data_IF_108868397542
#
_entry.id   IF_108868397542
#
_cell.length_a   1.000
_cell.length_b   1.000
_cell.length_c   1.000
_cell.angle_alpha   90.00
_cell.angle_beta   90.00
_cell.angle_gamma   90.00
#
_symmetry.space_group_name_H-M   'P 1'
#
loop_
_entity.id
_entity.type
_entity.pdbx_description
1 polymer ?
#
# COMPACT_ATOMS: atom_id res chain seq x y z
N UNK A 1 49.24 -23.68 16.46
CA UNK A 1 48.52 -24.03 15.39
C UNK A 1 46.60 -23.86 15.74
N UNK A 2 45.96 -25.22 16.51
CA UNK A 2 44.97 -25.12 16.73
C UNK A 2 44.28 -23.57 17.90
N UNK A 3 45.17 -22.64 18.27
CA UNK A 3 44.73 -21.62 18.90
C UNK A 3 44.82 -20.19 17.84
N UNK A 4 45.47 -20.91 16.84
CA UNK A 4 45.58 -19.37 16.27
C UNK A 4 44.44 -19.18 14.83
N UNK A 5 43.77 -21.14 14.83
CA UNK A 5 42.70 -20.96 14.16
C UNK A 5 41.30 -20.91 15.09
N UNK A 6 41.43 -20.78 16.61
CA UNK A 6 40.20 -20.29 17.33
C UNK A 6 40.33 -18.64 17.26
N UNK A 7 41.41 -17.71 17.02
CA UNK A 7 41.49 -16.16 17.72
C UNK A 7 41.11 -15.84 16.14
N UNK A 8 41.81 -16.33 15.01
CA UNK A 8 41.06 -16.00 13.58
C UNK A 8 39.46 -16.06 13.03
N UNK A 9 39.01 -17.08 14.07
CA UNK A 9 37.26 -17.33 14.07
C UNK A 9 36.74 -16.40 14.63
N UNK A 10 37.24 -16.37 15.76
CA UNK A 10 36.73 -15.21 16.62
C UNK A 10 36.81 -13.46 16.70
N UNK A 11 37.94 -13.53 16.02
CA UNK A 11 38.29 -12.27 15.02
C UNK A 11 37.59 -12.06 13.52
N UNK A 12 36.62 -12.99 12.83
CA UNK A 12 35.91 -13.14 12.08
C UNK A 12 34.50 -12.96 12.00
N UNK A 13 34.24 -13.17 13.30
CA UNK A 13 32.83 -13.35 13.34
C UNK A 13 32.44 -12.03 14.17
N UNK A 14 32.24 -10.88 13.39
CA UNK A 14 32.20 -9.81 13.38
C UNK A 14 30.96 -9.08 14.15
N UNK A 15 30.80 -8.02 14.85
CA UNK A 15 29.75 -8.04 15.46
C UNK A 15 28.11 -8.53 15.40
N UNK A 16 27.42 -8.92 16.41
CA UNK A 16 26.14 -9.66 15.89
C UNK A 16 25.55 -8.73 14.88
N UNK A 17 24.87 -9.45 14.23
CA UNK A 17 24.52 -8.10 13.03
C UNK A 17 22.84 -7.96 13.58
N UNK A 18 23.08 -6.57 14.64
CA UNK A 18 21.51 -6.21 15.28
C UNK A 18 20.87 -5.42 13.89
N UNK A 19 20.19 -6.49 13.09
CA UNK A 19 19.06 -6.55 12.03
C UNK A 19 17.84 -6.60 12.36
N UNK A 20 17.44 -5.65 13.61
CA UNK A 20 16.39 -6.12 14.20
C UNK A 20 15.80 -4.19 14.05
N UNK A 21 16.27 -3.83 12.87
CA UNK A 21 15.38 -2.51 12.29
C UNK A 21 15.77 -2.67 10.80
N UNK A 22 14.97 -3.03 9.65
CA UNK A 22 15.40 -3.20 8.28
C UNK A 22 13.87 -3.80 7.73
N UNK A 23 13.27 -4.50 8.92
CA UNK A 23 11.94 -4.83 7.82
C UNK A 23 10.38 -3.92 8.79
N UNK A 24 10.67 -2.94 9.83
CA UNK A 24 9.51 -2.30 10.59
C UNK A 24 9.31 -1.14 9.03
N UNK A 25 10.38 -0.56 8.73
CA UNK A 25 10.33 0.52 7.99
C UNK A 25 9.51 0.34 6.89
N UNK A 26 9.79 -0.56 6.01
CA UNK A 26 8.83 -1.01 4.64
C UNK A 26 7.27 -1.01 5.24
N UNK A 27 6.88 -2.27 5.99
CA UNK A 27 5.51 -2.01 6.68
C UNK A 27 5.37 -0.58 6.52
N UNK A 28 5.58 0.32 7.36
CA UNK A 28 5.04 1.28 7.56
C UNK A 28 4.98 2.26 6.72
N UNK A 29 5.88 2.43 5.48
CA UNK A 29 5.99 3.43 4.44
C UNK A 29 4.98 2.96 3.63
N UNK A 30 4.57 1.74 3.32
CA UNK A 30 3.28 0.72 2.61
C UNK A 30 2.13 1.46 3.06
N UNK A 31 2.02 0.85 4.34
CA UNK A 31 0.89 1.66 5.11
C UNK A 31 0.37 2.97 4.76
N UNK A 32 1.19 3.68 4.90
CA UNK A 32 0.90 5.54 5.02
C UNK A 32 0.77 5.51 3.85
N UNK A 33 1.36 5.03 2.63
CA UNK A 33 1.69 5.48 1.29
C UNK A 33 -0.02 4.92 0.68
N UNK A 34 -0.77 3.46 1.35
CA UNK A 34 -1.82 3.21 0.96
C UNK A 34 -2.68 3.87 1.55
N UNK A 35 -2.99 4.27 2.47
CA UNK A 35 -3.79 5.24 3.45
C UNK A 35 -3.98 7.03 2.45
N UNK A 36 -2.68 7.14 2.12
CA UNK A 36 -2.77 8.83 1.27
C UNK A 36 -3.61 8.27 0.23
N UNK A 37 -3.36 7.26 -0.54
CA UNK A 37 -3.94 6.98 -2.43
C UNK A 37 -5.53 6.90 -2.10
N UNK A 38 -5.48 6.00 -0.65
CA UNK A 38 -7.43 6.01 -0.43
C UNK A 38 -7.95 7.09 -0.12
N UNK A 39 -7.67 8.21 0.10
CA UNK A 39 -8.00 9.71 0.60
C UNK A 39 -7.89 10.21 -0.21
N UNK A 40 -7.09 10.04 -1.10
CA UNK A 40 -6.82 10.58 -2.79
C UNK A 40 -8.34 10.09 -3.52
N UNK A 41 -8.34 8.80 -3.71
CA UNK A 41 -9.38 8.06 -4.22
C UNK A 41 -10.60 8.69 -4.13
N UNK A 42 -10.97 8.79 -2.08
CA UNK A 42 -12.64 9.18 -2.20
C UNK A 42 -12.46 10.73 -2.36
N UNK A 43 -11.82 11.22 -2.78
CA UNK A 43 -11.67 12.94 -3.11
C UNK A 43 -12.02 13.19 -4.88
N UNK A 44 -11.62 12.08 -5.66
CA UNK A 44 -11.50 11.80 -7.26
C UNK A 44 -13.35 11.12 -6.85
N UNK A 45 -13.88 10.19 -6.01
CA UNK A 45 -15.17 10.09 -6.53
C UNK A 45 -15.98 11.02 -5.87
N UNK A 46 -15.41 12.04 -5.02
CA UNK A 46 -16.29 13.24 -4.98
C UNK A 46 -16.67 14.20 -5.55
N UNK A 47 -15.39 14.41 -6.33
CA UNK A 47 -15.70 15.07 -7.69
C UNK A 47 -16.37 14.43 -8.72
N UNK A 48 -15.85 13.08 -9.24
CA UNK A 48 -16.69 12.32 -10.74
C UNK A 48 -16.94 10.88 -9.38
N UNK A 49 -17.96 10.70 -9.17
CA UNK A 49 -18.78 9.18 -8.79
C UNK A 49 -18.83 8.36 -9.86
N UNK A 50 -18.92 9.25 -11.32
CA UNK A 50 -18.46 7.08 -12.09
C UNK A 50 -17.18 7.07 -12.84
N UNK A 51 -16.24 7.70 -12.03
CA UNK A 51 -14.51 7.71 -12.71
C UNK A 51 -14.07 5.78 -12.02
N UNK A 52 -13.62 5.76 -13.23
CA UNK A 52 -13.02 4.29 -13.64
C UNK A 52 -11.58 3.86 -12.47
N UNK A 53 -11.49 3.11 -12.56
CA UNK A 53 -9.94 2.50 -12.26
C UNK A 53 -8.95 2.93 -13.17
N UNK A 54 -9.19 2.92 -14.35
CA UNK A 54 -8.31 3.43 -15.30
C UNK A 54 -8.22 4.82 -15.00
N UNK A 55 -9.23 5.85 -15.22
CA UNK A 55 -9.06 7.59 -14.88
C UNK A 55 -8.23 7.82 -14.13
N UNK A 56 -8.62 7.04 -12.53
CA UNK A 56 -7.59 6.94 -10.75
C UNK A 56 -6.38 6.29 -11.65
N UNK A 57 -5.70 5.15 -12.54
CA UNK A 57 -4.61 5.32 -12.61
C UNK A 57 -3.91 6.77 -13.14
N UNK A 58 -4.37 7.68 -14.22
CA UNK A 58 -3.91 8.54 -14.85
C UNK A 58 -3.56 9.99 -14.13
N UNK A 59 -4.90 9.76 -12.88
CA UNK A 59 -4.42 10.90 -12.04
C UNK A 59 -3.83 10.85 -10.73
N UNK A 60 -3.76 9.58 -10.75
CA UNK A 60 -2.35 9.56 -9.46
C UNK A 60 -0.79 8.42 -9.58
N UNK A 61 -0.89 8.35 -10.94
CA UNK A 61 -0.13 7.93 -11.34
C UNK A 61 0.54 6.40 -10.79
N UNK A 62 -0.08 5.77 -10.76
CA UNK A 62 -0.40 4.38 -10.10
C UNK A 62 -0.72 3.28 -10.98
N UNK A 63 -0.12 1.88 -11.00
CA UNK A 63 -0.56 1.16 -11.88
C UNK A 63 -2.25 0.86 -11.76
N UNK A 64 -3.23 0.08 -12.94
CA UNK A 64 -4.08 -0.56 -12.62
C UNK A 64 -4.65 -1.58 -11.50
N UNK A 65 -3.76 -2.50 -11.22
CA UNK A 65 -4.22 -2.95 -10.11
C UNK A 65 -3.72 -3.14 -8.35
N UNK A 66 -2.85 -1.62 -8.32
CA UNK A 66 -2.86 -0.60 -7.64
C UNK A 66 -4.43 -0.03 -7.33
N UNK A 67 -4.87 0.80 -8.34
CA UNK A 67 -6.29 1.10 -8.74
C UNK A 67 -7.19 0.57 -7.90
N UNK A 68 -7.17 -0.96 -8.80
CA UNK A 68 -8.31 -1.46 -8.14
C UNK A 68 -8.48 -2.19 -6.76
N UNK A 69 -7.07 -2.42 -5.99
CA UNK A 69 -7.32 -2.88 -4.97
C UNK A 69 -7.24 -1.44 -3.90
N UNK A 70 -7.49 -0.07 -4.22
CA UNK A 70 -7.36 0.87 -3.50
C UNK A 70 -9.22 0.82 -3.60
N UNK A 71 -9.72 0.39 -4.27
CA UNK A 71 -11.01 0.40 -5.07
C UNK A 71 -12.32 -0.58 -3.97
N UNK A 72 -11.13 -1.75 -3.82
CA UNK A 72 -11.33 -2.83 -3.38
C UNK A 72 -11.39 -2.73 -1.69
N UNK A 73 -10.60 -1.96 -1.28
CA UNK A 73 -9.96 -1.66 -0.11
C UNK A 73 -10.68 -0.48 0.61
N UNK A 74 -11.10 0.41 -0.17
CA UNK A 74 -12.20 1.09 0.03
C UNK A 74 -13.63 0.64 0.32
N UNK A 75 -14.35 -0.59 -0.47
CA UNK A 75 -15.04 -1.26 -0.36
C UNK A 75 -14.96 -2.11 0.82
N UNK A 76 -14.20 -3.03 0.95
CA UNK A 76 -14.66 -3.91 2.45
C UNK A 76 -14.17 -2.68 3.76
N UNK A 77 -13.73 -1.87 3.72
CA UNK A 77 -14.00 -0.86 4.60
C UNK A 77 -15.55 0.02 5.00
N UNK A 78 -16.07 -0.25 3.83
CA UNK A 78 -17.51 0.31 3.79
C UNK A 78 -17.11 1.36 3.53
N UNK A 79 -16.43 2.30 2.54
CA UNK A 79 -16.31 3.91 2.48
C UNK A 79 -16.54 4.02 1.24
N UNK A 80 -17.12 2.91 0.54
CA UNK A 80 -18.01 3.21 -0.80
C UNK A 80 -18.61 1.79 -1.47
N UNK A 81 -19.41 2.19 -1.88
CA UNK A 81 -20.17 0.87 -3.02
C UNK A 81 -20.74 1.42 -4.07
N UNK A 82 -20.66 0.59 -5.01
CA UNK A 82 -21.06 1.06 -6.50
C UNK A 82 -23.00 0.80 -6.20
N UNK A 83 -23.59 1.80 -6.69
CA UNK A 83 -25.13 1.95 -7.29
C UNK A 83 -25.16 1.71 -8.35
N UNK A 84 -26.33 1.06 -8.90
CA UNK A 84 -26.77 1.11 -10.34
C UNK A 84 -25.97 -0.46 -10.86
N UNK A 85 -26.12 -0.02 -12.23
CA UNK A 85 -25.71 -1.25 -13.08
C UNK A 85 -24.09 -1.40 -13.11
N UNK A 86 -23.26 -2.52 -13.29
CA UNK A 86 -21.92 -2.37 -13.66
C UNK A 86 -21.66 -1.21 -14.80
N UNK A 87 -22.50 -1.17 -16.37
CA UNK A 87 -22.07 -0.04 -17.05
C UNK A 87 -22.47 1.29 -16.85
N UNK A 88 -23.53 1.68 -16.11
CA UNK A 88 -24.07 3.11 -15.83
C UNK A 88 -24.11 2.97 -14.25
N UNK A 89 -23.69 2.28 -13.69
CA UNK A 89 -23.67 3.03 -11.98
C UNK A 89 -22.70 3.54 -11.33
N UNK A 90 -22.51 4.22 -10.49
CA UNK A 90 -21.79 5.37 -9.90
C UNK A 90 -21.54 4.70 -8.60
N UNK A 91 -19.97 5.78 -7.84
CA UNK A 91 -19.74 5.20 -6.83
C UNK A 91 -20.51 6.18 -5.62
N UNK A 92 -21.06 5.46 -4.47
CA UNK A 92 -21.56 6.00 -3.69
C UNK A 92 -20.73 6.33 -2.51
N UNK A 93 -20.74 7.30 -1.91
CA UNK A 93 -19.80 7.81 -0.74
C UNK A 93 -20.64 7.03 0.50
N UNK A 94 -20.54 6.33 1.71
CA UNK A 94 -20.87 6.22 2.80
C UNK A 94 -20.26 6.90 3.80
N UNK A 95 -18.95 6.70 4.06
CA UNK A 95 -18.62 7.64 5.59
C UNK A 95 -19.23 9.11 4.98
N UNK A 96 -19.63 9.96 6.03
CA UNK A 96 -20.01 11.14 6.68
C UNK A 96 -19.18 11.68 7.09
#
# INVERSE_FOLDING_TARGET
>A
MLQEIYETLKKRQGDPIVTMKATKDVGINVGINVGINEQKVLELLRKNNQITAKEITGLLGISLRHSERLITSLKQKGMIQRVGSNKNGYWGIIVK
#
